data_IF_485366963482
#
_entry.id   IF_485366963482
#
_cell.length_a   1.000
_cell.length_b   1.000
_cell.length_c   1.000
_cell.angle_alpha   90.00
_cell.angle_beta   90.00
_cell.angle_gamma   90.00
#
_symmetry.space_group_name_H-M   'P 1'
#
loop_
_entity.id
_entity.type
_entity.pdbx_description
1 polymer ?
#
# COMPACT_ATOMS: atom_id res chain seq x y z
N UNK A 1 8.33 -16.80 20.82
CA UNK A 1 8.69 -16.51 19.44
C UNK A 1 10.35 -16.56 19.38
N UNK A 2 10.87 -16.90 18.51
CA UNK A 2 12.40 -15.60 18.48
C UNK A 2 12.34 -14.88 17.93
N UNK A 3 13.52 -13.98 18.07
CA UNK A 3 13.41 -12.55 17.53
C UNK A 3 14.80 -12.86 17.04
N UNK A 4 14.77 -11.91 15.93
CA UNK A 4 15.82 -11.84 14.45
C UNK A 4 16.16 -10.23 14.30
N UNK A 5 17.36 -10.02 14.51
CA UNK A 5 18.00 -8.43 14.19
C UNK A 5 17.70 -8.18 13.10
N UNK A 6 17.78 -6.83 12.06
CA UNK A 6 17.61 -6.27 10.79
C UNK A 6 19.13 -6.91 10.71
N UNK A 7 19.40 -6.52 9.16
CA UNK A 7 20.95 -6.47 8.42
C UNK A 7 22.02 -5.73 9.16
N UNK A 8 22.99 -6.45 9.94
CA UNK A 8 23.82 -5.55 10.85
C UNK A 8 23.76 -5.16 12.11
N UNK A 9 22.63 -4.62 12.34
CA UNK A 9 22.04 -3.92 13.85
C UNK A 9 23.09 -4.14 14.97
N UNK A 10 23.41 -5.06 15.18
CA UNK A 10 24.41 -5.19 16.37
C UNK A 10 25.26 -4.39 16.23
N UNK A 11 26.18 -4.42 14.89
CA UNK A 11 27.54 -3.60 14.36
C UNK A 11 26.97 -2.21 14.16
N UNK A 12 26.14 -1.69 13.68
CA UNK A 12 25.61 -0.62 13.75
C UNK A 12 25.70 0.09 14.87
N UNK A 13 25.40 -0.66 16.35
CA UNK A 13 25.34 0.38 17.65
C UNK A 13 27.24 0.90 17.39
N UNK A 14 27.64 0.43 17.06
CA UNK A 14 28.77 0.68 17.15
C UNK A 14 29.57 1.54 15.75
N UNK A 15 29.25 1.37 14.95
CA UNK A 15 29.78 1.87 13.49
C UNK A 15 28.94 3.40 12.79
N UNK A 16 27.36 3.35 13.32
CA UNK A 16 26.39 3.68 12.91
C UNK A 16 25.42 4.92 13.73
N UNK A 17 25.33 4.36 14.82
CA UNK A 17 24.31 5.01 16.06
C UNK A 17 25.19 5.41 17.23
N UNK A 18 26.86 4.64 17.43
CA UNK A 18 27.78 5.47 18.00
C UNK A 18 27.11 4.94 19.75
N UNK A 19 26.40 4.00 20.25
CA UNK A 19 25.34 3.79 21.04
C UNK A 19 26.55 2.78 21.79
N UNK A 20 27.96 1.68 21.06
CA UNK A 20 28.55 1.01 21.37
C UNK A 20 29.97 1.75 21.61
N UNK A 21 30.80 1.63 21.87
CA UNK A 21 32.30 1.70 21.64
C UNK A 21 32.90 0.93 20.71
N UNK A 22 32.67 -0.41 20.16
CA UNK A 22 33.08 -1.48 19.80
C UNK A 22 32.12 -2.90 19.40
N UNK A 23 32.45 -4.06 18.71
CA UNK A 23 31.62 -4.56 18.50
C UNK A 23 31.18 -5.58 19.77
N UNK A 24 32.30 -5.53 20.51
CA UNK A 24 32.03 -6.56 21.89
C UNK A 24 31.05 -5.58 22.87
N UNK A 25 31.10 -4.48 23.12
CA UNK A 25 30.10 -3.43 23.93
C UNK A 25 28.86 -3.97 23.38
N UNK A 26 28.94 -3.94 22.09
CA UNK A 26 27.43 -3.93 21.27
C UNK A 26 26.98 -5.48 21.65
N UNK A 27 27.70 -6.56 20.99
CA UNK A 27 27.10 -7.52 21.80
C UNK A 27 26.73 -8.17 23.10
N UNK A 28 27.72 -7.37 24.06
CA UNK A 28 27.14 -7.48 25.27
C UNK A 28 25.82 -6.64 25.71
N UNK A 29 26.13 -5.83 25.48
CA UNK A 29 24.66 -4.82 25.50
C UNK A 29 23.45 -5.42 24.70
N UNK A 30 23.23 -6.28 23.26
CA UNK A 30 22.55 -7.22 22.82
C UNK A 30 21.84 -8.14 23.40
N UNK A 31 23.06 -8.79 24.11
CA UNK A 31 22.20 -9.81 25.19
C UNK A 31 22.08 -9.59 26.35
N UNK A 32 22.75 -8.79 26.88
CA UNK A 32 22.51 -7.88 28.30
C UNK A 32 20.81 -7.73 28.20
N UNK A 33 20.75 -6.66 27.61
CA UNK A 33 19.54 -5.71 27.64
C UNK A 33 18.28 -5.70 26.49
N UNK A 34 18.59 -6.73 26.01
CA UNK A 34 17.66 -7.23 24.77
C UNK A 34 17.08 -9.00 24.84
N UNK A 35 16.29 -9.01 24.26
CA UNK A 35 15.48 -10.80 24.34
C UNK A 35 15.94 -10.69 22.56
N UNK A 36 17.08 -10.21 22.45
CA UNK A 36 17.43 -10.93 20.49
C UNK A 36 18.18 -12.32 20.76
N UNK A 37 17.44 -13.24 20.01
CA UNK A 37 17.86 -14.60 19.77
C UNK A 37 18.85 -14.88 18.75
N UNK A 38 18.62 -14.21 17.62
CA UNK A 38 19.85 -13.81 16.37
C UNK A 38 20.09 -13.07 15.92
N UNK A 39 21.76 -12.96 15.62
CA UNK A 39 22.23 -11.84 14.65
C UNK A 39 21.82 -12.10 13.55
N UNK A 40 21.52 -11.25 12.61
CA UNK A 40 21.17 -11.65 11.38
C UNK A 40 22.28 -10.17 10.46
N UNK A 41 23.96 -11.36 10.27
CA UNK A 41 24.87 -10.98 9.69
C UNK A 41 25.53 -12.37 9.22
N UNK A 42 25.37 -12.36 8.06
CA UNK A 42 25.65 -13.80 7.30
C UNK A 42 27.28 -13.81 6.59
N UNK A 43 27.80 -12.99 6.85
CA UNK A 43 29.12 -13.08 6.42
C UNK A 43 30.06 -12.62 7.43
N UNK A 44 29.76 -12.63 8.97
CA UNK A 44 30.87 -11.95 9.85
C UNK A 44 30.39 -12.89 10.73
N UNK A 45 31.29 -13.55 11.69
CA UNK A 45 31.47 -14.25 12.73
C UNK A 45 31.63 -13.66 14.17
N UNK A 46 32.02 -12.53 13.85
CA UNK A 46 32.28 -11.46 15.26
C UNK A 46 31.06 -11.47 16.33
N UNK A 47 30.30 -11.66 16.31
CA UNK A 47 29.03 -12.15 17.30
C UNK A 47 29.23 -13.29 17.80
N UNK A 48 29.02 -13.98 17.13
CA UNK A 48 29.22 -15.74 17.53
C UNK A 48 30.89 -15.80 18.29
N UNK A 49 31.89 -15.22 18.13
CA UNK A 49 33.42 -15.06 18.54
C UNK A 49 32.68 -14.37 20.02
N UNK A 50 32.65 -13.40 19.94
CA UNK A 50 32.63 -12.10 21.44
C UNK A 50 31.88 -13.02 22.08
N UNK A 51 30.61 -13.47 21.72
CA UNK A 51 29.31 -14.27 22.71
C UNK A 51 30.25 -15.50 23.25
N UNK A 52 31.01 -16.21 22.82
CA UNK A 52 31.45 -16.95 23.25
C UNK A 52 32.64 -16.86 24.37
N UNK A 53 33.01 -15.55 23.87
CA UNK A 53 34.29 -14.99 24.74
C UNK A 53 33.96 -14.50 25.78
N UNK A 54 32.73 -13.58 25.93
CA UNK A 54 31.55 -13.26 26.60
C UNK A 54 31.50 -14.41 27.77
N UNK A 55 30.79 -15.25 26.88
CA UNK A 55 30.43 -16.32 28.22
C UNK A 55 31.73 -17.05 28.55
N UNK A 56 32.81 -17.26 28.25
CA UNK A 56 33.78 -17.98 28.88
C UNK A 56 34.75 -17.03 29.82
N UNK A 57 33.94 -15.77 30.17
CA UNK A 57 34.81 -14.73 31.09
C UNK A 57 33.86 -14.20 31.66
N UNK A 58 32.33 -15.13 31.79
CA UNK A 58 31.53 -15.06 33.03
C UNK A 58 30.52 -13.64 33.00
N UNK A 59 30.82 -12.81 32.00
CA UNK A 59 30.41 -11.46 31.98
C UNK A 59 28.58 -12.23 31.46
N UNK A 60 28.64 -12.91 30.58
CA UNK A 60 27.53 -13.11 30.09
C UNK A 60 26.80 -15.01 30.59
N UNK A 61 25.94 -14.79 31.46
CA UNK A 61 25.66 -16.20 31.67
C UNK A 61 25.41 -17.16 30.66
N UNK A 62 25.39 -18.69 30.89
CA UNK A 62 25.05 -19.45 30.33
C UNK A 62 23.87 -19.89 29.66
N UNK A 63 23.04 -19.54 31.14
CA UNK A 63 21.41 -19.40 31.12
C UNK A 63 21.01 -18.63 29.60
N UNK A 64 21.36 -17.34 29.63
CA UNK A 64 21.25 -16.24 28.76
C UNK A 64 21.82 -16.90 27.06
N UNK A 65 22.27 -17.53 27.32
CA UNK A 65 22.71 -18.29 26.27
C UNK A 65 21.58 -19.06 25.70
N UNK A 66 21.75 -20.19 26.61
CA UNK A 66 20.46 -21.42 26.43
C UNK A 66 19.37 -20.69 26.78
N UNK A 67 18.75 -19.65 26.61
CA UNK A 67 17.42 -19.25 26.21
C UNK A 67 17.54 -19.03 24.64
N UNK A 68 18.08 -18.36 24.12
CA UNK A 68 18.22 -17.97 23.07
C UNK A 68 18.78 -19.28 22.15
N UNK A 69 19.33 -19.95 22.29
CA UNK A 69 19.32 -21.24 21.81
C UNK A 69 17.97 -22.16 21.69
N UNK A 70 17.52 -22.34 22.92
CA UNK A 70 16.35 -23.14 23.10
C UNK A 70 15.08 -22.57 21.71
N UNK A 71 14.82 -21.26 22.22
CA UNK A 71 13.91 -20.26 21.14
C UNK A 71 14.06 -21.20 19.84
N UNK A 72 15.95 -20.85 19.65
CA UNK A 72 15.99 -21.16 17.82
C UNK A 72 15.54 -22.58 17.57
N UNK A 73 15.90 -23.70 18.06
CA UNK A 73 16.23 -25.30 18.46
C UNK A 73 14.34 -25.61 18.46
N UNK A 74 13.36 -25.01 19.10
CA UNK A 74 11.74 -25.06 19.10
C UNK A 74 11.43 -24.78 17.74
N UNK A 75 11.99 -23.41 17.16
CA UNK A 75 11.82 -23.45 15.47
C UNK A 75 11.38 -23.76 14.74
N UNK A 76 13.24 -24.85 14.94
CA UNK A 76 13.24 -25.31 14.36
C UNK A 76 12.31 -26.89 14.08
N UNK A 77 12.29 -27.50 15.42
CA UNK A 77 11.29 -28.28 15.60
C UNK A 77 10.24 -28.63 15.19
N UNK A 78 9.54 -27.31 15.66
CA UNK A 78 8.15 -27.08 15.24
C UNK A 78 8.09 -27.21 13.21
N UNK A 79 8.99 -26.22 13.03
CA UNK A 79 9.11 -26.59 11.34
C UNK A 79 9.72 -28.06 10.81
N UNK A 80 9.79 -29.11 11.77
CA UNK A 80 9.75 -30.43 11.17
C UNK A 80 11.74 -30.54 10.72
N UNK A 81 12.19 -29.02 10.55
CA UNK A 81 14.03 -29.09 10.23
C UNK A 81 14.71 -30.32 10.82
N UNK A 82 14.24 -31.14 11.91
CA UNK A 82 15.36 -32.44 11.96
C UNK A 82 14.65 -33.50 11.52
N UNK A 83 13.70 -33.42 11.30
CA UNK A 83 12.92 -34.65 10.21
C UNK A 83 13.21 -34.70 8.69
N UNK A 84 12.57 -33.58 8.25
CA UNK A 84 12.93 -32.64 6.76
C UNK A 84 13.89 -31.60 6.41
N UNK A 85 15.13 -31.23 6.70
CA UNK A 85 15.88 -30.32 6.60
C UNK A 85 16.01 -29.58 5.12
N UNK A 86 15.36 -30.32 4.31
CA UNK A 86 15.40 -29.25 3.05
C UNK A 86 14.14 -29.56 1.90
N UNK A 87 13.82 -28.59 1.32
CA UNK A 87 12.72 -28.38 0.69
C UNK A 87 12.11 -29.60 -0.04
N UNK A 88 11.23 -30.22 -0.96
CA UNK A 88 11.14 -30.97 -1.71
C UNK A 88 11.36 -30.50 -3.33
N UNK A 89 12.29 -30.80 -3.63
CA UNK A 89 12.59 -30.63 -5.09
C UNK A 89 11.34 -30.74 -6.27
N UNK A 90 10.64 -31.68 -5.95
CA UNK A 90 9.44 -32.19 -6.75
C UNK A 90 8.64 -30.95 -7.26
N UNK A 91 8.42 -30.04 -6.40
CA UNK A 91 7.64 -28.94 -6.29
C UNK A 91 8.26 -27.56 -7.02
N UNK A 92 9.60 -27.75 -7.64
CA UNK A 92 9.77 -26.78 -8.67
C UNK A 92 8.57 -26.26 -9.64
N UNK A 93 8.04 -27.96 -10.17
CA UNK A 93 7.15 -27.10 -11.23
C UNK A 93 5.76 -26.54 -10.80
N UNK A 94 5.45 -26.15 -9.66
CA UNK A 94 4.48 -25.52 -8.88
C UNK A 94 4.34 -24.11 -8.63
N UNK A 95 5.94 -23.79 -9.01
CA UNK A 95 6.27 -22.16 -8.99
C UNK A 95 5.70 -21.86 -9.78
N UNK A 96 5.08 -20.59 -9.84
CA UNK A 96 4.79 -19.90 -11.24
C UNK A 96 3.67 -20.50 -12.22
N UNK A 97 3.15 -21.58 -11.42
CA UNK A 97 1.79 -21.99 -12.45
C UNK A 97 0.77 -21.28 -12.79
N UNK A 98 -0.05 -21.61 -13.49
CA UNK A 98 -1.14 -20.94 -14.25
C UNK A 98 -2.15 -20.22 -12.89
N UNK A 99 -2.22 -21.30 -11.56
CA UNK A 99 -2.57 -20.70 -10.12
C UNK A 99 -1.95 -19.78 -9.92
N UNK A 100 -0.67 -19.30 -9.75
CA UNK A 100 0.10 -18.56 -8.97
C UNK A 100 -0.49 -17.29 -9.89
N UNK A 101 -0.32 -17.13 -11.04
CA UNK A 101 -0.21 -15.99 -12.25
C UNK A 101 -1.50 -15.61 -12.11
N UNK A 102 -2.69 -16.23 -12.08
CA UNK A 102 -4.41 -15.89 -11.65
C UNK A 102 -4.69 -15.35 -10.54
N UNK A 103 -3.56 -15.86 -9.26
CA UNK A 103 -3.79 -15.63 -7.84
C UNK A 103 -3.56 -13.90 -7.76
N UNK A 104 -1.95 -13.92 -8.79
CA UNK A 104 -1.46 -12.33 -9.10
C UNK A 104 -2.52 -11.56 -9.51
N UNK A 105 -2.60 -11.95 -10.70
CA UNK A 105 -3.42 -10.91 -11.41
C UNK A 105 -4.94 -10.58 -10.51
N UNK A 106 -5.33 -11.38 -10.17
CA UNK A 106 -6.72 -11.04 -8.72
C UNK A 106 -6.16 -9.92 -7.40
N UNK A 107 -4.96 -10.23 -6.78
CA UNK A 107 -4.45 -9.31 -6.10
C UNK A 107 -4.46 -8.11 -6.83
N UNK A 108 -4.07 -7.75 -8.08
CA UNK A 108 -4.00 -6.78 -8.74
C UNK A 108 -5.35 -6.21 -9.30
N UNK A 109 -5.93 -6.51 -9.69
CA UNK A 109 -7.52 -6.42 -10.05
C UNK A 109 -8.51 -5.62 -8.96
N UNK A 110 -7.78 -6.40 -7.74
CA UNK A 110 -8.37 -5.36 -6.58
C UNK A 110 -7.76 -4.19 -5.90
N UNK A 111 -6.36 -4.29 -6.26
CA UNK A 111 -5.56 -3.24 -6.05
C UNK A 111 -5.36 -1.96 -6.60
N UNK A 112 -5.95 -1.95 -7.37
CA UNK A 112 -5.65 -0.27 -8.49
C UNK A 112 -7.06 0.04 -8.14
N UNK A 113 -6.29 1.30 -7.93
CA UNK A 113 -7.54 2.23 -7.72
C UNK A 113 -7.36 3.44 -8.55
N UNK A 114 -8.97 3.86 -8.94
CA UNK A 114 -9.59 4.83 -9.92
C UNK A 114 -9.17 5.76 -8.88
N UNK A 115 -8.32 7.36 -9.45
CA UNK A 115 -8.32 8.73 -7.94
C UNK A 115 -9.12 9.74 -9.23
N UNK A 116 -9.64 9.65 -10.83
CA UNK A 116 -9.86 10.49 -10.79
C UNK A 116 -11.05 9.87 -12.33
N UNK A 117 -11.88 10.37 -12.90
CA UNK A 117 -12.61 9.44 -14.16
C UNK A 117 -13.89 10.91 -14.27
N UNK A 118 -13.66 11.93 -14.77
CA UNK A 118 -14.41 13.18 -15.93
C UNK A 118 -15.03 12.18 -16.88
N UNK A 119 -16.27 12.87 -17.15
CA UNK A 119 -17.17 12.63 -18.42
C UNK A 119 -17.08 11.29 -18.46
N UNK A 120 -16.73 10.13 -17.56
CA UNK A 120 -16.55 8.79 -17.94
C UNK A 120 -15.70 8.45 -19.14
N UNK A 121 -14.31 9.26 -19.12
CA UNK A 121 -13.58 9.21 -20.32
C UNK A 121 -13.10 7.19 -20.32
N UNK A 122 -13.12 6.77 -18.92
CA UNK A 122 -12.52 5.72 -18.63
C UNK A 122 -14.11 4.68 -18.56
N UNK A 123 -14.46 3.31 -19.18
CA UNK A 123 -13.62 2.51 -19.72
C UNK A 123 -13.35 3.09 -21.17
N UNK A 124 -11.95 2.81 -21.77
CA UNK A 124 -11.81 2.94 -22.85
C UNK A 124 -12.83 1.66 -23.76
N UNK A 125 -12.44 2.29 -25.15
CA UNK A 125 -13.31 1.61 -26.06
C UNK A 125 -12.91 0.58 -27.22
N UNK A 126 -12.85 -0.15 -27.26
CA UNK A 126 -12.03 -1.34 -27.89
C UNK A 126 -11.74 -1.07 -29.53
N UNK A 127 -12.75 0.16 -30.36
CA UNK A 127 -12.99 0.92 -31.64
C UNK A 127 -12.21 2.18 -31.02
N UNK A 128 -11.76 2.60 -30.52
CA UNK A 128 -10.62 4.10 -30.04
C UNK A 128 -9.56 4.13 -30.49
N UNK A 129 -8.93 4.56 -30.98
CA UNK A 129 -7.70 4.96 -31.44
C UNK A 129 -6.82 5.47 -30.37
N UNK A 130 -6.73 4.56 -29.44
CA UNK A 130 -5.72 4.90 -28.33
C UNK A 130 -4.14 5.19 -28.75
N UNK A 131 -3.14 6.46 -28.32
CA UNK A 131 -1.82 6.35 -28.55
C UNK A 131 -1.68 6.13 -26.50
N UNK A 132 -0.55 5.21 -26.32
CA UNK A 132 -0.15 4.62 -25.34
C UNK A 132 1.12 5.54 -25.18
N UNK A 133 1.71 6.47 -23.93
CA UNK A 133 3.06 6.73 -23.94
C UNK A 133 3.33 7.04 -22.68
N UNK A 134 4.75 6.77 -22.60
CA UNK A 134 5.60 7.41 -21.53
C UNK A 134 6.57 5.60 -20.67
N UNK A 135 6.82 6.21 -19.46
CA UNK A 135 7.97 5.23 -19.50
C UNK A 135 7.50 3.91 -18.97
N UNK A 136 6.72 3.73 -18.01
CA UNK A 136 6.34 2.76 -17.21
C UNK A 136 5.17 1.86 -18.08
N UNK A 137 4.49 2.23 -18.67
CA UNK A 137 3.39 0.92 -19.97
C UNK A 137 4.31 -0.55 -20.38
N UNK A 138 5.32 -0.11 -20.44
CA UNK A 138 5.99 -1.53 -21.15
C UNK A 138 7.26 -2.16 -20.44
N UNK A 139 7.15 -2.05 -19.11
CA UNK A 139 8.26 -2.48 -18.25
C UNK A 139 7.83 -3.15 -17.08
N UNK A 140 8.14 -4.36 -17.22
CA UNK A 140 7.63 -5.25 -16.10
C UNK A 140 8.20 -4.76 -14.81
N UNK A 141 9.59 -4.49 -15.06
CA UNK A 141 10.76 -4.50 -13.70
C UNK A 141 10.11 -3.02 -12.88
N UNK A 142 9.41 -2.46 -13.80
CA UNK A 142 9.01 -1.35 -12.64
C UNK A 142 7.77 -1.22 -12.27
N UNK A 143 6.91 -2.38 -12.66
CA UNK A 143 5.79 -2.46 -12.35
C UNK A 143 6.65 -3.39 -10.97
N UNK A 144 7.54 -4.39 -11.24
CA UNK A 144 7.69 -5.23 -9.89
C UNK A 144 8.43 -4.41 -8.33
N UNK A 145 9.34 -3.19 -9.19
CA UNK A 145 10.03 -2.06 -7.94
C UNK A 145 11.17 -3.46 -7.32
N UNK A 146 11.59 -2.39 -6.22
CA UNK A 146 13.05 -3.40 -4.94
C UNK A 146 12.41 -4.39 -4.85
N UNK A 147 13.27 -5.47 -3.74
CA UNK A 147 12.67 -6.78 -3.62
C UNK A 147 12.38 -7.34 -4.15
N UNK A 148 12.53 -7.36 -6.09
CA UNK A 148 12.26 -8.06 -6.38
C UNK A 148 13.29 -8.55 -8.01
N UNK A 149 13.58 -9.99 -7.96
CA UNK A 149 14.97 -10.31 -8.27
C UNK A 149 16.03 -10.15 -7.33
N UNK A 150 16.40 -8.63 -7.70
CA UNK A 150 17.35 -8.48 -6.74
C UNK A 150 17.58 -7.11 -5.26
N UNK A 151 17.48 -6.84 -4.35
CA UNK A 151 17.59 -5.76 -3.50
C UNK A 151 16.67 -4.37 -3.87
N UNK A 152 17.40 -4.16 -5.11
CA UNK A 152 17.16 -2.94 -5.49
C UNK A 152 16.00 -2.72 -7.35
N UNK A 153 15.73 -4.17 -7.00
CA UNK A 153 14.98 -4.71 -8.44
C UNK A 153 15.75 -4.61 -9.08
N UNK A 154 15.55 -5.10 -10.96
CA UNK A 154 16.40 -5.75 -12.41
C UNK A 154 16.89 -3.91 -12.24
N UNK A 155 18.00 -4.74 -13.07
CA UNK A 155 18.88 -3.25 -13.98
C UNK A 155 18.58 -2.48 -14.97
N UNK A 156 19.28 -1.62 -15.36
CA UNK A 156 18.91 -1.10 -16.51
C UNK A 156 19.47 -2.17 -17.79
N UNK A 157 20.72 -2.66 -17.63
CA UNK A 157 21.52 -3.44 -18.21
C UNK A 157 20.31 -4.65 -18.63
N UNK A 158 19.97 -5.45 -17.38
CA UNK A 158 19.10 -6.68 -17.04
C UNK A 158 17.62 -6.26 -17.91
N UNK A 159 16.97 -4.97 -17.79
CA UNK A 159 16.37 -4.60 -18.42
C UNK A 159 14.70 -5.95 -17.56
N UNK A 160 13.44 -6.53 -18.94
CA UNK A 160 12.54 -7.43 -18.54
C UNK A 160 13.22 -8.83 -19.29
N UNK A 161 14.56 -8.99 -19.37
CA UNK A 161 14.74 -10.07 -19.52
C UNK A 161 15.56 -11.04 -18.59
N UNK A 162 15.48 -10.59 -17.31
CA UNK A 162 15.70 -10.77 -16.29
C UNK A 162 14.68 -12.19 -15.95
N UNK A 163 13.15 -11.77 -16.40
CA UNK A 163 12.03 -12.51 -15.78
C UNK A 163 12.44 -13.64 -16.84
N UNK A 164 13.19 -14.13 -17.77
CA UNK A 164 13.16 -15.39 -18.94
C UNK A 164 11.24 -14.87 -18.99
N UNK A 165 10.45 -14.32 -19.83
CA UNK A 165 9.29 -14.44 -20.18
C UNK A 165 8.05 -14.66 -19.39
N UNK A 166 8.40 -14.39 -17.81
CA UNK A 166 7.64 -14.45 -17.11
C UNK A 166 7.22 -12.76 -16.74
N UNK A 167 5.72 -12.74 -16.43
CA UNK A 167 5.37 -11.41 -16.24
C UNK A 167 4.49 -10.84 -17.33
N UNK A 168 4.18 -9.57 -17.18
CA UNK A 168 3.29 -8.94 -18.40
C UNK A 168 3.15 -7.42 -18.26
N UNK A 169 3.30 -7.01 -19.22
CA UNK A 169 3.64 -5.26 -19.58
C UNK A 169 2.02 -4.91 -19.49
N UNK A 170 1.99 -3.30 -19.55
CA UNK A 170 0.40 -2.90 -19.36
C UNK A 170 0.14 -3.20 -21.08
N UNK A 171 1.32 -2.71 -22.05
CA UNK A 171 1.24 -2.83 -23.28
C UNK A 171 0.79 -4.31 -23.63
N UNK A 172 1.43 -5.64 -23.40
CA UNK A 172 0.98 -6.93 -23.60
C UNK A 172 0.00 -7.04 -22.86
N UNK A 173 -1.01 -6.25 -21.97
CA UNK A 173 -2.31 -6.61 -21.79
C UNK A 173 -3.12 -5.96 -22.15
N UNK A 174 -2.80 -4.89 -23.05
CA UNK A 174 -3.91 -4.03 -23.85
C UNK A 174 -4.21 -4.75 -24.76
N UNK A 175 -2.85 -5.39 -25.59
CA UNK A 175 -2.75 -6.54 -26.61
C UNK A 175 -3.24 -7.74 -26.61
N UNK A 176 -3.50 -8.03 -25.11
CA UNK A 176 -4.31 -9.15 -24.85
C UNK A 176 -5.77 -9.51 -25.02
N UNK A 177 -6.24 -7.95 -24.39
CA UNK A 177 -7.77 -7.56 -24.44
C UNK A 177 -8.18 -6.98 -25.83
N UNK A 178 -7.65 -6.53 -26.50
CA UNK A 178 -8.24 -5.86 -27.42
C UNK A 178 -7.73 -6.59 -28.78
N UNK A 179 -7.06 -7.90 -28.18
CA UNK A 179 -6.60 -8.61 -29.54
C UNK A 179 -5.75 -7.41 -30.62
N UNK A 180 -5.46 -6.08 -30.36
CA UNK A 180 -4.14 -5.86 -31.68
C UNK A 180 -3.22 -5.45 -30.51
N UNK A 181 -2.45 -5.39 -31.46
CA UNK A 181 -1.05 -4.73 -30.76
C UNK A 181 -1.10 -3.02 -30.75
N UNK A 182 -1.15 -2.32 -29.48
CA UNK A 182 -1.16 -1.06 -29.35
C UNK A 182 -0.24 0.02 -30.10
N UNK A 183 -0.41 0.92 -30.10
CA UNK A 183 0.60 2.11 -30.47
C UNK A 183 1.28 2.46 -29.21
N UNK A 184 2.64 2.35 -29.15
CA UNK A 184 2.99 2.90 -27.79
C UNK A 184 4.50 3.66 -28.39
N UNK A 185 4.74 4.65 -27.43
CA UNK A 185 5.88 5.63 -27.56
C UNK A 185 6.34 5.89 -26.19
N UNK A 186 7.50 5.55 -26.26
CA UNK A 186 8.58 6.09 -24.69
C UNK A 186 8.27 7.43 -23.90
N UNK A 187 8.24 8.24 -25.24
CA UNK A 187 7.87 9.94 -25.07
C UNK A 187 9.36 10.68 -24.03
N UNK A 188 9.56 9.98 -22.80
CA UNK A 188 10.23 10.35 -22.09
C UNK A 188 10.94 9.09 -21.32
N UNK A 189 12.04 9.50 -21.01
CA UNK A 189 12.86 8.23 -20.02
C UNK A 189 12.34 8.19 -18.76
N UNK A 190 12.57 7.16 -17.64
CA UNK A 190 12.23 6.83 -16.22
C UNK A 190 12.63 8.10 -15.31
N UNK A 191 13.70 8.50 -15.66
CA UNK A 191 14.17 9.59 -14.89
C UNK A 191 13.53 10.92 -15.10
N UNK A 192 13.17 11.13 -16.21
CA UNK A 192 12.76 12.59 -16.53
C UNK A 192 13.83 13.25 -17.33
N UNK A 193 15.07 12.98 -17.61
CA UNK A 193 16.48 13.50 -17.87
C UNK A 193 16.25 13.38 -19.40
N UNK A 194 15.74 12.79 -20.15
CA UNK A 194 15.89 12.77 -21.58
C UNK A 194 14.70 12.46 -22.68
N UNK A 195 14.17 13.36 -23.23
CA UNK A 195 12.78 13.18 -24.36
C UNK A 195 13.23 12.05 -25.09
N UNK A 196 12.33 11.69 -25.45
CA UNK A 196 12.34 10.72 -26.96
C UNK A 196 11.28 10.80 -27.80
N UNK A 197 11.39 11.32 -29.46
CA UNK A 197 10.75 11.24 -30.27
C UNK A 197 9.51 12.29 -29.78
N UNK A 198 9.34 13.44 -28.80
CA UNK A 198 8.89 14.03 -28.97
C UNK A 198 7.81 14.69 -29.37
N UNK A 199 7.97 15.14 -30.71
CA UNK A 199 7.66 15.67 -32.47
C UNK A 199 6.66 14.69 -32.75
N UNK A 200 7.39 13.23 -32.90
CA UNK A 200 6.35 12.37 -33.26
C UNK A 200 5.22 11.90 -32.50
N UNK A 201 5.86 11.75 -30.68
CA UNK A 201 4.75 11.46 -29.61
C UNK A 201 3.13 12.45 -30.42
N UNK A 202 3.95 13.73 -30.08
CA UNK A 202 2.73 14.72 -30.42
C UNK A 202 2.00 14.68 -31.89
N UNK A 203 2.84 13.97 -32.91
CA UNK A 203 2.01 14.06 -34.05
C UNK A 203 0.99 12.93 -34.09
N UNK A 204 1.58 11.57 -33.03
CA UNK A 204 0.64 10.36 -33.24
C UNK A 204 -0.27 10.69 -32.08
N UNK A 205 -0.23 11.70 -31.04
CA UNK A 205 -1.32 12.09 -30.35
C UNK A 205 -2.27 13.19 -30.89
N UNK A 206 -1.97 13.90 -32.08
CA UNK A 206 -2.99 14.61 -32.73
C UNK A 206 -4.11 13.53 -33.41
N UNK A 207 -3.66 12.65 -33.62
CA UNK A 207 -4.47 11.45 -34.68
C UNK A 207 -5.21 10.32 -33.62
N UNK A 208 -5.44 10.75 -32.22
CA UNK A 208 -5.81 9.85 -31.07
C UNK A 208 -7.04 10.41 -31.02
N UNK A 209 -8.08 9.60 -30.98
CA UNK A 209 -8.83 9.67 -29.84
C UNK A 209 -9.02 9.86 -28.01
N UNK A 210 -8.17 8.88 -27.89
CA UNK A 210 -7.54 9.57 -26.26
C UNK A 210 -6.08 9.09 -26.15
N UNK A 211 -5.49 9.45 -24.97
CA UNK A 211 -4.06 9.38 -24.74
C UNK A 211 -4.25 8.48 -23.26
N UNK A 212 -2.98 7.62 -23.23
CA UNK A 212 -2.74 6.94 -21.65
C UNK A 212 -1.55 7.12 -21.79
N UNK A 213 -1.06 7.88 -20.71
CA UNK A 213 0.09 8.48 -20.41
C UNK A 213 0.79 7.25 -18.90
N UNK A 214 1.79 6.29 -18.69
CA UNK A 214 2.27 6.18 -17.84
C UNK A 214 3.37 6.66 -17.45
N UNK A 215 3.32 7.14 -16.15
CA UNK A 215 4.00 8.08 -14.81
C UNK A 215 4.32 6.60 -14.18
N UNK A 216 5.58 7.41 -13.84
CA UNK A 216 6.45 6.35 -12.50
C UNK A 216 7.48 6.47 -11.83
N UNK A 217 8.17 5.80 -11.68
CA UNK A 217 9.65 5.42 -10.30
C UNK A 217 10.55 4.32 -10.95
N UNK A 218 11.32 4.40 -10.84
CA UNK A 218 12.10 3.05 -11.08
C UNK A 218 12.22 2.24 -9.90
N UNK A 219 12.94 1.10 -10.04
CA UNK A 219 12.81 0.15 -8.60
C UNK A 219 13.93 0.90 -8.28
N UNK A 220 13.33 0.53 -6.62
CA UNK A 220 14.22 1.01 -5.35
C UNK A 220 14.06 -0.05 -4.30
N UNK A 221 14.57 -0.05 -3.48
CA UNK A 221 15.10 -0.82 -2.13
C UNK A 221 15.68 0.07 -0.35
N UNK A 222 14.67 0.55 0.30
CA UNK A 222 15.30 1.05 1.24
C UNK A 222 15.44 2.45 1.69
N UNK A 223 17.41 3.24 2.02
CA UNK A 223 17.71 3.86 2.16
C UNK A 223 18.04 4.33 0.73
N UNK A 224 18.83 3.42 -0.46
CA UNK A 224 18.81 3.94 -1.68
C UNK A 224 17.98 4.82 -2.27
N UNK A 225 16.30 4.52 -1.79
CA UNK A 225 15.38 4.64 -2.36
C UNK A 225 14.57 6.36 -1.76
N UNK A 226 15.95 6.68 -0.96
CA UNK A 226 15.57 8.21 -0.23
C UNK A 226 15.68 9.01 -1.40
N UNK A 227 14.82 10.34 -0.90
CA UNK A 227 14.57 11.44 -2.54
C UNK A 227 14.48 12.77 -1.62
N UNK A 228 14.49 13.62 -1.92
CA UNK A 228 14.65 15.09 -1.36
C UNK A 228 13.18 15.99 -1.79
N UNK A 229 13.24 15.13 -2.86
CA UNK A 229 11.42 15.85 -3.34
C UNK A 229 10.41 14.61 -3.60
N UNK A 230 9.08 14.85 -3.28
CA UNK A 230 8.05 13.78 -4.09
C UNK A 230 7.87 14.33 -5.45
N UNK A 231 7.78 15.74 -5.62
CA UNK A 231 7.23 16.14 -7.12
C UNK A 231 7.85 14.78 -8.33
N UNK A 232 6.67 14.33 -9.21
CA UNK A 232 7.45 13.38 -9.85
C UNK A 232 8.50 14.08 -11.02
N UNK A 233 10.00 13.62 -11.39
CA UNK A 233 10.35 13.96 -12.37
C UNK A 233 9.66 15.23 -13.33
N UNK A 234 10.59 16.49 -13.62
CA UNK A 234 9.49 17.33 -14.77
C UNK A 234 9.25 17.22 -15.70
N UNK A 235 10.32 16.15 -16.61
CA UNK A 235 10.23 16.09 -17.86
C UNK A 235 8.88 14.87 -17.90
N UNK A 236 8.39 14.15 -17.64
CA UNK A 236 7.29 13.18 -17.20
C UNK A 236 6.36 13.91 -16.73
N UNK A 237 6.23 14.91 -15.91
CA UNK A 237 4.53 15.84 -15.75
C UNK A 237 4.85 16.89 -17.28
N UNK A 238 5.59 17.32 -17.52
CA UNK A 238 5.69 18.27 -18.48
C UNK A 238 5.40 17.47 -20.07
N UNK A 239 5.73 16.05 -19.92
CA UNK A 239 4.61 15.12 -21.68
C UNK A 239 3.48 15.84 -21.07
N UNK A 240 2.52 15.38 -19.86
CA UNK A 240 1.29 15.12 -19.72
C UNK A 240 0.68 16.73 -20.09
N UNK A 241 1.94 17.90 -19.97
CA UNK A 241 1.25 19.48 -20.18
C UNK A 241 1.44 19.33 -21.35
N UNK A 242 2.66 18.86 -22.32
CA UNK A 242 2.76 19.17 -23.89
C UNK A 242 1.42 18.75 -24.28
N UNK A 243 1.06 17.45 -24.39
CA UNK A 243 0.25 16.56 -24.62
C UNK A 243 -1.51 17.07 -24.61
N UNK A 244 -1.31 17.45 -23.26
CA UNK A 244 -2.67 18.60 -23.49
C UNK A 244 -2.75 19.47 -23.87
N UNK A 245 -1.89 20.74 -23.96
CA UNK A 245 -1.82 21.29 -25.07
C UNK A 245 -1.62 21.68 -26.63
N UNK A 246 -0.85 20.39 -27.11
CA UNK A 246 -0.35 20.47 -28.59
C UNK A 246 -1.52 19.20 -29.01
N UNK A 247 -2.32 18.48 -28.70
CA UNK A 247 -2.85 17.29 -28.64
C UNK A 247 -4.47 17.71 -28.51
N UNK A 248 -5.20 18.23 -27.31
CA UNK A 248 -6.13 19.08 -27.04
C UNK A 248 -7.13 17.44 -26.84
N UNK A 249 -6.89 16.09 -26.75
CA UNK A 249 -7.23 14.80 -26.37
C UNK A 249 -7.24 14.56 -24.62
N UNK A 250 -8.60 14.06 -24.53
CA UNK A 250 -8.90 13.10 -23.31
C UNK A 250 -7.66 12.18 -23.01
N UNK A 251 -6.87 12.51 -21.67
CA UNK A 251 -5.95 12.16 -21.08
C UNK A 251 -5.75 11.02 -19.90
N UNK A 252 -5.73 10.06 -19.94
CA UNK A 252 -5.75 8.94 -18.70
C UNK A 252 -4.49 8.74 -18.25
N UNK A 253 -3.90 9.02 -17.34
CA UNK A 253 -2.94 8.90 -16.38
C UNK A 253 -2.64 7.26 -15.55
N UNK A 254 -2.03 7.09 -15.92
CA UNK A 254 -1.43 5.62 -15.33
C UNK A 254 0.18 5.69 -14.17
N UNK A 255 -0.45 5.87 -12.87
CA UNK A 255 0.79 5.48 -11.92
C UNK A 255 1.14 4.23 -11.65
N UNK A 256 2.61 4.21 -11.51
CA UNK A 256 3.56 3.04 -11.39
C UNK A 256 4.77 3.43 -10.60
N UNK A 257 4.35 3.08 -9.34
CA UNK A 257 5.85 3.62 -7.94
C UNK A 257 4.98 3.17 -6.73
N UNK A 258 6.21 3.13 -6.17
CA UNK A 258 6.48 2.97 -4.19
C UNK A 258 5.65 3.53 -3.70
N UNK A 259 5.48 5.00 -4.19
CA UNK A 259 5.00 6.10 -3.67
C UNK A 259 4.20 7.00 -3.66
N UNK A 260 3.78 7.38 -2.64
CA UNK A 260 2.70 8.63 -3.99
C UNK A 260 3.26 10.20 -4.14
N UNK A 261 3.68 10.03 -5.51
CA UNK A 261 4.86 11.37 -5.59
C UNK A 261 3.38 12.73 -6.34
N UNK A 262 4.01 13.78 -5.97
CA UNK A 262 3.19 15.24 -6.40
C UNK A 262 3.48 15.22 -7.60
N UNK A 263 1.86 15.30 -8.07
CA UNK A 263 1.55 15.40 -9.53
C UNK A 263 1.48 16.52 -10.40
N UNK A 264 1.71 17.71 -9.23
CA UNK A 264 1.46 19.23 -9.96
C UNK A 264 0.17 19.12 -10.43
N UNK A 265 0.39 19.85 -11.67
CA UNK A 265 -0.98 20.29 -12.12
C UNK A 265 -1.97 19.47 -12.65
N UNK A 266 -1.09 18.05 -12.95
CA UNK A 266 -1.60 16.71 -13.80
C UNK A 266 -3.37 16.17 -13.46
N UNK A 267 -3.36 16.31 -12.31
CA UNK A 267 -4.81 16.30 -11.50
C UNK A 267 -5.93 17.38 -11.86
N UNK A 268 -5.31 18.23 -12.72
CA UNK A 268 -6.33 19.61 -13.27
C UNK A 268 -6.58 19.37 -14.45
N UNK A 269 -5.32 18.60 -15.04
CA UNK A 269 -5.18 18.59 -16.52
C UNK A 269 -5.92 17.05 -17.39
N UNK A 270 -5.67 15.85 -16.12
CA UNK A 270 -6.23 14.49 -16.93
C UNK A 270 -7.54 14.06 -16.94
N UNK A 271 -8.23 13.89 -17.79
CA UNK A 271 -9.18 13.37 -17.81
C UNK A 271 -9.79 12.04 -16.73
N UNK A 272 -8.55 11.23 -16.43
CA UNK A 272 -9.00 10.39 -15.34
C UNK A 272 -6.81 9.79 -15.19
N UNK A 273 -7.01 9.09 -13.72
CA UNK A 273 -6.20 9.02 -13.07
C UNK A 273 -6.26 7.71 -12.52
N UNK A 274 -5.24 6.26 -13.02
CA UNK A 274 -5.21 5.02 -12.07
C UNK A 274 -3.84 4.91 -11.64
N UNK A 275 -4.01 4.66 -10.00
CA UNK A 275 -3.02 4.25 -9.27
C UNK A 275 -2.64 2.67 -9.27
N UNK A 276 -1.62 2.49 -9.77
CA UNK A 276 -1.31 0.86 -9.32
C UNK A 276 -0.35 0.80 -8.87
N UNK A 277 0.30 1.40 -7.81
CA UNK A 277 1.19 1.24 -6.84
C UNK A 277 2.60 0.64 -7.90
N UNK A 278 2.76 -0.75 -6.94
CA UNK A 278 3.88 -1.81 -7.89
C UNK A 278 3.28 -2.87 -7.36
N UNK A 279 2.69 -2.96 -8.49
CA UNK A 279 1.31 -4.32 -9.53
C UNK A 279 2.29 -5.74 -9.61
N UNK A 280 3.54 -5.91 -8.90
CA UNK A 280 4.51 -6.89 -9.51
C UNK A 280 4.52 -7.51 -10.93
N UNK A 281 5.12 -8.31 -11.26
CA UNK A 281 5.38 -8.85 -12.18
C UNK A 281 3.91 -9.23 -13.36
N UNK A 282 3.28 -9.30 -13.02
CA UNK A 282 1.88 -9.69 -13.67
C UNK A 282 0.92 -8.58 -13.33
N UNK A 283 0.99 -7.28 -13.68
CA UNK A 283 0.27 -6.20 -13.00
C UNK A 283 -0.16 -5.53 -14.55
N UNK A 284 0.43 -6.26 -15.64
CA UNK A 284 -0.22 -5.58 -16.68
C UNK A 284 -1.52 -5.87 -17.39
N UNK A 285 -1.73 -7.12 -17.46
CA UNK A 285 -3.61 -7.49 -17.95
C UNK A 285 -4.13 -6.92 -17.04
N UNK A 286 -3.87 -6.75 -15.47
CA UNK A 286 -5.23 -6.30 -14.78
C UNK A 286 -5.76 -4.67 -15.12
N UNK A 287 -4.14 -4.22 -15.19
CA UNK A 287 -4.39 -2.59 -15.15
C UNK A 287 -5.60 -2.35 -16.67
N UNK A 288 -5.08 -3.01 -17.70
CA UNK A 288 -5.69 -3.19 -19.24
C UNK A 288 -6.70 -3.58 -19.21
N UNK A 289 -7.17 -4.70 -18.17
CA UNK A 289 -8.29 -4.81 -18.28
C UNK A 289 -9.30 -3.61 -17.26
N UNK A 290 -9.06 -2.77 -16.14
CA UNK A 290 -9.66 -2.05 -15.79
C UNK A 290 -9.39 -0.98 -17.50
N UNK A 291 -8.38 0.00 -17.61
CA UNK A 291 -9.04 0.85 -18.86
C UNK A 291 -9.67 0.25 -19.58
N UNK A 292 -9.89 -0.84 -20.18
CA UNK A 292 -10.74 -1.27 -20.94
C UNK A 292 -12.57 -1.59 -20.62
N UNK A 293 -12.51 -1.73 -18.76
CA UNK A 293 -14.02 -1.99 -18.13
C UNK A 293 -14.24 -3.36 -18.64
N UNK A 294 -13.26 -4.36 -18.54
CA UNK A 294 -13.45 -6.00 -18.63
C UNK A 294 -13.55 -6.24 -16.86
N UNK A 295 -12.62 -5.13 -16.01
CA UNK A 295 -13.18 -5.50 -14.52
C UNK A 295 -13.40 -3.95 -14.15
N UNK A 296 -13.85 -3.97 -13.24
CA UNK A 296 -14.29 -2.51 -12.87
C UNK A 296 -13.74 -2.37 -11.37
N UNK A 297 -12.59 -1.02 -11.43
CA UNK A 297 -11.91 -0.81 -10.37
C UNK A 297 -12.52 -1.35 -8.76
N UNK A 298 -11.93 -1.63 -8.37
CA UNK A 298 -12.53 -1.57 -6.29
C UNK A 298 -11.40 -1.19 -5.53
N UNK A 299 -10.39 -0.72 -5.76
CA UNK A 299 -8.79 -0.42 -4.76
C UNK A 299 -9.92 0.73 -4.18
N UNK A 300 -9.14 1.30 -3.23
CA UNK A 300 -9.59 2.12 -2.32
C UNK A 300 -7.78 2.64 -1.84
N UNK A 301 -7.45 3.58 -1.58
CA UNK A 301 -6.19 4.13 -1.00
C UNK A 301 -5.88 3.71 -0.05
N UNK A 302 -4.39 3.40 0.38
CA UNK A 302 -4.27 3.01 1.51
C UNK A 302 -3.49 3.93 2.69
N UNK A 303 -3.40 4.76 2.00
CA UNK A 303 -2.58 6.23 2.56
C UNK A 303 -3.16 7.26 1.71
N UNK A 304 -2.78 8.72 2.77
CA UNK A 304 -3.09 9.79 1.99
C UNK A 304 -2.55 10.16 0.94
N UNK A 305 -3.11 10.49 -0.14
CA UNK A 305 -2.16 10.86 -1.34
C UNK A 305 -1.58 12.76 -1.07
N UNK A 306 -0.65 13.22 -0.87
CA UNK A 306 -0.13 14.42 -0.24
C UNK A 306 -0.77 15.47 -1.28
N UNK A 307 -1.46 16.61 -1.01
CA UNK A 307 -1.77 17.84 -1.62
C UNK A 307 -0.46 18.76 -2.03
N UNK A 308 0.33 18.72 -0.85
CA UNK A 308 1.67 19.37 -1.07
C UNK A 308 3.03 18.25 -0.14
N UNK A 309 4.12 18.54 -0.43
CA UNK A 309 5.03 18.29 0.24
C UNK A 309 5.14 18.24 1.72
N UNK A 310 4.65 19.46 2.35
CA UNK A 310 4.39 19.80 3.43
C UNK A 310 3.47 18.73 4.24
N UNK A 311 2.02 18.22 3.50
CA UNK A 311 1.20 17.44 3.98
C UNK A 311 2.02 15.39 3.81
N UNK A 312 3.35 14.92 3.65
CA UNK A 312 3.90 13.78 3.28
C UNK A 312 3.43 13.07 4.31
N UNK A 313 3.86 13.20 5.28
CA UNK A 313 3.22 12.52 6.58
C UNK A 313 2.05 12.52 7.64
N UNK A 314 1.26 13.18 6.74
CA UNK A 314 -0.44 14.03 6.85
C UNK A 314 -1.18 12.28 6.89
N UNK A 315 -0.80 11.86 8.71
CA UNK A 315 -2.09 11.21 8.55
C UNK A 315 -3.78 11.40 8.78
N UNK A 316 -5.18 10.52 9.07
CA UNK A 316 -5.85 11.35 9.41
C UNK A 316 -6.43 11.66 10.83
N UNK A 317 -5.36 12.77 10.96
CA UNK A 317 -5.10 13.52 12.25
C UNK A 317 -5.56 14.57 12.36
N UNK A 318 -5.96 15.26 12.92
CA UNK A 318 -6.62 16.90 12.52
C UNK A 318 -5.77 17.49 13.57
N UNK A 319 -4.71 18.14 13.98
CA UNK A 319 -4.40 19.51 15.24
C UNK A 319 -4.91 20.72 14.57
N UNK A 320 -5.16 21.76 15.65
CA UNK A 320 -5.61 22.48 15.63
C UNK A 320 -4.99 23.82 14.79
N UNK A 321 -3.72 23.59 14.13
CA UNK A 321 -2.90 24.24 13.41
C UNK A 321 -3.08 23.73 11.88
N UNK A 322 -3.36 22.53 11.52
CA UNK A 322 -3.38 21.85 10.13
C UNK A 322 -4.40 20.99 9.63
N UNK A 323 -4.83 21.37 8.96
CA UNK A 323 -6.27 21.04 7.83
C UNK A 323 -5.53 19.62 7.27
N UNK A 324 -6.31 18.59 7.70
CA UNK A 324 -6.47 17.32 6.79
C UNK A 324 -7.47 17.58 5.70
N UNK A 325 -6.15 17.86 4.97
CA UNK A 325 -6.62 18.37 3.09
C UNK A 325 -5.58 17.68 2.22
N UNK A 326 -5.83 15.33 1.69
CA UNK A 326 -5.18 15.70 1.31
C UNK A 326 -5.82 15.96 -0.39
N UNK A 327 -4.84 15.61 -1.97
CA UNK A 327 -5.56 15.18 -2.37
C UNK A 327 -6.07 13.82 -2.83
N UNK A 328 -6.03 12.90 -2.54
CA UNK A 328 -6.68 12.34 -2.34
C UNK A 328 -6.73 11.70 -0.91
N UNK A 329 -7.88 11.53 -0.03
CA UNK A 329 -7.56 10.70 1.11
C UNK A 329 -7.66 9.06 1.27
N UNK A 330 -7.60 9.03 2.38
CA UNK A 330 -7.40 7.34 2.68
C UNK A 330 -8.74 7.07 2.61
N UNK A 331 -8.63 5.25 2.43
CA UNK A 331 -9.57 5.10 1.68
C UNK A 331 -10.75 5.47 0.48
N UNK A 332 -10.06 5.70 -0.14
CA UNK A 332 -10.59 6.80 -1.43
C UNK A 332 -10.71 6.75 -2.59
N UNK A 333 -11.56 6.06 -3.31
CA UNK A 333 -11.07 5.24 -4.81
C UNK A 333 -12.47 4.89 -5.01
N UNK A 334 -12.72 5.29 -6.68
CA UNK A 334 -13.85 5.32 -7.67
C UNK A 334 -13.65 3.78 -8.46
N UNK A 335 -14.86 3.19 -8.78
CA UNK A 335 -15.57 2.50 -9.23
C UNK A 335 -16.29 3.13 -10.60
N UNK A 336 -16.61 2.41 -11.73
CA UNK A 336 -17.08 2.66 -12.85
C UNK A 336 -18.82 2.59 -12.36
N UNK A 337 -19.32 2.51 -11.38
CA UNK A 337 -20.60 1.99 -10.97
C UNK A 337 -20.97 3.03 -9.76
N UNK A 338 -21.97 3.82 -9.78
CA UNK A 338 -22.47 4.82 -8.27
C UNK A 338 -23.01 3.30 -7.53
N UNK A 339 -21.69 3.51 -6.35
CA UNK A 339 -22.83 3.23 -5.24
C UNK A 339 -23.73 3.77 -4.24
N UNK A 340 -24.69 3.66 -3.40
CA UNK A 340 -25.20 4.28 -2.57
C UNK A 340 -25.38 3.69 -1.37
N UNK A 341 -25.16 4.45 -0.36
CA UNK A 341 -25.50 3.97 0.84
C UNK A 341 -26.67 4.18 1.29
N UNK A 342 -27.27 3.79 2.63
CA UNK A 342 -28.97 3.82 3.10
C UNK A 342 -28.86 3.24 4.28
N UNK A 343 -29.79 3.91 5.33
CA UNK A 343 -30.34 2.72 6.13
C UNK A 343 -29.39 2.35 7.06
N UNK A 344 -28.39 3.66 7.37
CA UNK A 344 -27.61 3.50 8.82
C UNK A 344 -28.46 2.91 10.26
N UNK A 345 -28.04 2.22 10.97
CA UNK A 345 -28.83 1.83 12.15
C UNK A 345 -27.68 1.09 12.52
N UNK A 346 -27.75 1.12 14.09
CA UNK A 346 -27.07 0.46 15.61
C UNK A 346 -28.12 -0.47 16.18
N UNK A 347 -27.54 -1.49 16.58
CA UNK A 347 -27.58 -2.60 17.68
C UNK A 347 -28.32 -1.82 18.96
N UNK A 348 -27.66 -0.54 18.90
CA UNK A 348 -27.54 0.02 20.56
C UNK A 348 -26.93 1.06 20.25
N UNK A 349 -27.78 2.32 21.02
CA UNK A 349 -26.78 3.50 21.02
C UNK A 349 -25.95 3.53 22.59
N UNK A 350 -25.45 2.69 22.93
CA UNK A 350 -24.63 2.31 24.51
C UNK A 350 -23.48 1.48 24.15
N UNK A 351 -22.24 1.84 23.78
CA UNK A 351 -21.17 0.93 23.84
C UNK A 351 -20.32 0.04 24.83
N UNK A 352 -20.76 -0.99 25.66
CA UNK A 352 -20.18 -1.54 26.35
C UNK A 352 -18.68 -2.55 26.43
N UNK A 353 -17.76 -2.51 27.73
CA UNK A 353 -16.85 -3.46 27.04
C UNK A 353 -17.40 -4.77 27.03
N UNK A 354 -18.42 -5.16 27.98
CA UNK A 354 -18.69 -6.59 28.15
C UNK A 354 -20.07 -6.38 26.26
N UNK A 355 -20.33 -5.36 25.57
CA UNK A 355 -21.43 -5.89 25.04
C UNK A 355 -21.22 -4.99 23.88
N UNK A 356 -20.68 -6.09 22.61
CA UNK A 356 -20.05 -5.11 21.30
C UNK A 356 -21.57 -4.89 20.91
N UNK A 357 -21.79 -3.84 20.28
CA UNK A 357 -22.53 -3.25 18.91
C UNK A 357 -22.18 -3.59 17.47
N UNK A 358 -23.21 -3.42 16.44
CA UNK A 358 -23.17 -4.07 15.29
C UNK A 358 -23.65 -2.50 14.72
N UNK A 359 -22.73 -2.05 14.01
CA UNK A 359 -23.54 -1.09 12.42
C UNK A 359 -23.51 -1.45 11.40
N UNK A 360 -25.42 -1.41 11.25
CA UNK A 360 -25.63 -1.91 9.37
C UNK A 360 -25.99 -0.81 8.67
N UNK A 361 -25.46 -0.90 7.52
CA UNK A 361 -25.63 -0.31 6.36
C UNK A 361 -26.35 -0.35 5.03
N UNK A 362 -26.93 -0.55 4.48
CA UNK A 362 -27.34 -1.23 2.93
C UNK A 362 -26.91 -0.15 1.86
N UNK A 363 -26.26 -1.23 1.05
CA UNK A 363 -25.29 -0.71 -0.13
C UNK A 363 -26.06 -1.21 -1.22
N UNK A 364 -26.17 -0.12 -2.20
CA UNK A 364 -27.09 -0.59 -3.28
C UNK A 364 -26.15 -0.04 -4.50
N UNK A 365 -25.63 -0.95 -5.69
CA UNK A 365 -25.13 -0.39 -6.87
C UNK A 365 -26.31 0.02 -8.05
N UNK A 366 -26.39 1.41 -8.10
CA UNK A 366 -26.93 2.17 -9.22
C UNK A 366 -25.96 2.33 -10.29
N UNK A 367 -24.84 1.97 -10.48
CA UNK A 367 -24.35 1.78 -12.04
C UNK A 367 -24.34 0.66 -12.52
N UNK A 368 -24.01 0.81 -14.31
CA UNK A 368 -24.28 -0.29 -14.90
C UNK A 368 -23.22 -1.42 -14.95
N UNK A 369 -22.19 -1.14 -13.97
CA UNK A 369 -21.23 -2.35 -14.22
C UNK A 369 -21.40 -3.36 -12.58
N UNK A 370 -20.92 -4.45 -12.59
CA UNK A 370 -20.78 -5.06 -10.96
C UNK A 370 -19.62 -4.50 -10.49
N UNK A 371 -19.83 -4.18 -9.19
CA UNK A 371 -19.06 -3.82 -8.10
C UNK A 371 -18.35 -4.11 -7.05
N UNK A 372 -17.23 -4.52 -6.93
CA UNK A 372 -16.63 -5.14 -5.38
C UNK A 372 -16.52 -3.47 -4.68
N UNK A 373 -17.35 -3.54 -3.48
CA UNK A 373 -17.54 -2.01 -2.41
C UNK A 373 -16.48 -2.21 -1.03
N UNK A 374 -15.95 -1.79 -0.55
CA UNK A 374 -15.15 -1.94 0.41
C UNK A 374 -16.13 -0.61 1.15
N UNK A 375 -17.03 -1.13 2.18
CA UNK A 375 -17.25 -0.61 3.03
C UNK A 375 -16.64 -0.60 4.22
N UNK A 376 -16.32 0.91 4.75
CA UNK A 376 -15.40 0.99 6.09
C UNK A 376 -15.92 1.67 7.06
N UNK A 377 -16.21 0.85 8.28
CA UNK A 377 -16.28 1.67 9.41
C UNK A 377 -15.05 2.75 10.55
N UNK A 378 -15.57 3.82 9.99
CA UNK A 378 -14.47 4.97 11.07
C UNK A 378 -15.54 5.34 12.32
N UNK A 379 -14.48 5.92 13.49
CA UNK A 379 -15.16 6.32 14.08
C UNK A 379 -14.43 7.59 14.63
N UNK A 380 -15.23 9.00 15.29
CA UNK A 380 -14.49 10.25 16.03
C UNK A 380 -14.89 10.03 17.06
N UNK A 381 -13.74 10.38 18.37
CA UNK A 381 -14.36 10.23 19.49
C UNK A 381 -14.34 11.70 19.99
N UNK A 382 -15.23 12.27 20.50
CA UNK A 382 -15.35 14.08 20.24
C UNK A 382 -14.49 14.53 21.59
N UNK A 383 -14.03 14.09 22.17
CA UNK A 383 -13.07 14.38 23.15
C UNK A 383 -12.35 13.62 23.84
N UNK A 384 -10.97 13.78 24.48
CA UNK A 384 -10.02 13.09 25.50
C UNK A 384 -9.55 13.83 26.36
N UNK A 385 -9.70 13.39 28.02
CA UNK A 385 -9.12 14.48 29.09
C UNK A 385 -7.45 14.72 28.58
N UNK A 386 -6.82 15.97 28.15
CA UNK A 386 -5.68 15.96 28.30
C UNK A 386 -4.99 14.90 26.99
N UNK A 387 -5.55 14.81 25.98
CA UNK A 387 -5.81 14.06 24.69
C UNK A 387 -6.39 14.74 23.42
N UNK A 388 -6.13 15.05 22.45
CA UNK A 388 -6.33 14.74 21.17
C UNK A 388 -7.18 13.94 20.86
N UNK A 389 -8.18 13.73 20.14
CA UNK A 389 -8.59 12.68 18.95
C UNK A 389 -8.25 12.72 18.46
N UNK A 390 -8.02 11.98 17.55
CA UNK A 390 -8.03 11.83 15.57
C UNK A 390 -9.10 11.78 15.38
N UNK A 391 -9.17 12.38 13.80
CA UNK A 391 -10.30 13.28 13.11
C UNK A 391 -10.91 12.07 12.70
N UNK A 392 -10.48 10.98 12.34
CA UNK A 392 -11.17 9.55 12.58
C UNK A 392 -10.23 8.29 12.38
N UNK A 393 -10.51 6.98 12.84
CA UNK A 393 -9.81 5.78 13.06
C UNK A 393 -10.75 4.83 12.39
N UNK A 394 -10.27 4.11 11.38
CA UNK A 394 -10.29 2.67 10.76
C UNK A 394 -10.61 1.41 11.49
N UNK A 395 -12.06 1.48 12.24
CA UNK A 395 -12.15 0.22 12.98
C UNK A 395 -12.60 -1.25 12.34
N UNK A 396 -13.29 -1.59 11.52
CA UNK A 396 -13.62 -2.18 10.55
C UNK A 396 -13.88 -2.24 9.08
N UNK A 397 -13.79 -3.11 8.06
CA UNK A 397 -14.18 -2.81 7.07
C UNK A 397 -14.72 -4.28 6.65
N UNK A 398 -15.11 -4.87 5.15
CA UNK A 398 -15.62 -5.49 4.47
C UNK A 398 -16.33 -5.40 3.02
N UNK A 399 -15.29 -6.23 2.18
CA UNK A 399 -15.70 -6.09 0.91
C UNK A 399 -16.37 -6.80 0.29
N UNK A 400 -17.54 -6.31 -0.57
CA UNK A 400 -18.87 -7.01 -0.82
C UNK A 400 -19.33 -6.96 -2.74
N UNK A 401 -19.42 -7.72 -3.46
CA UNK A 401 -19.40 -8.18 -4.32
C UNK A 401 -20.64 -7.76 -4.50
N UNK A 402 -21.25 -6.64 -5.78
CA UNK A 402 -22.85 -6.42 -5.92
C UNK A 402 -22.96 -6.31 -7.27
N UNK A 403 -23.83 -6.80 -8.02
CA UNK A 403 -24.49 -7.32 -8.96
C UNK A 403 -25.43 -5.73 -9.48
N UNK A 404 -25.41 -5.80 -10.62
CA UNK A 404 -26.37 -4.27 -11.40
C UNK A 404 -27.83 -3.94 -10.09
N UNK A 405 -27.81 -3.21 -9.75
CA UNK A 405 -29.10 -2.85 -9.27
C UNK A 405 -29.17 -4.11 -7.90
N UNK A 406 -28.55 -4.45 -7.24
CA UNK A 406 -28.18 -5.30 -6.01
C UNK A 406 -27.90 -3.99 -4.74
N UNK A 407 -28.84 -4.45 -4.14
CA UNK A 407 -28.94 -4.01 -2.54
C UNK A 407 -28.59 -5.06 -1.62
N UNK A 408 -26.81 -4.95 -1.06
CA UNK A 408 -26.77 -5.62 0.49
C UNK A 408 -26.79 -4.90 1.49
N UNK A 409 -27.35 -5.64 2.93
CA UNK A 409 -27.05 -5.12 3.89
C UNK A 409 -25.82 -5.45 4.66
N UNK A 410 -24.78 -4.90 4.95
CA UNK A 410 -23.64 -5.13 5.28
C UNK A 410 -23.51 -4.80 6.96
N UNK A 411 -22.87 -5.26 7.92
CA UNK A 411 -23.22 -5.77 8.90
C UNK A 411 -21.76 -5.64 9.97
N UNK A 412 -21.05 -4.68 10.62
CA UNK A 412 -19.64 -4.20 10.82
C UNK A 412 -19.95 -4.73 12.48
N UNK A 413 -19.25 -5.23 13.09
CA UNK A 413 -18.60 -4.62 14.94
C UNK A 413 -17.94 -3.77 14.94
N UNK A 414 -18.46 -3.55 16.09
CA UNK A 414 -17.67 -2.34 17.01
C UNK A 414 -17.30 -2.64 18.31
N UNK A 415 -16.45 -3.17 19.03
CA UNK A 415 -16.35 -3.20 20.18
C UNK A 415 -15.78 -1.81 21.45
N UNK A 416 -16.16 -1.84 22.62
CA UNK A 416 -15.66 -0.83 22.66
C UNK A 416 -14.02 -0.97 23.20
N UNK A 417 -13.28 -1.58 23.42
CA UNK A 417 -11.97 -2.07 23.53
C UNK A 417 -11.41 -0.86 22.19
N UNK A 418 -11.79 -0.87 20.85
CA UNK A 418 -11.35 -0.47 19.85
C UNK A 418 -11.54 1.32 20.03
N UNK A 419 -12.04 1.64 20.80
CA UNK A 419 -12.11 3.02 21.26
C UNK A 419 -10.73 3.39 22.41
N UNK A 420 -10.04 2.30 22.76
CA UNK A 420 -8.68 2.51 23.32
C UNK A 420 -7.62 3.30 22.56
N UNK A 421 -6.85 4.06 23.70
CA UNK A 421 -5.49 4.83 22.81
C UNK A 421 -5.13 4.95 24.02
N UNK A 422 -3.67 4.81 23.66
CA UNK A 422 -2.36 5.18 24.65
C UNK A 422 -1.61 6.46 25.65
N UNK A 423 -2.44 6.42 26.88
CA UNK A 423 -1.65 7.59 27.32
C UNK A 423 -0.24 7.83 27.75
N UNK A 424 0.14 9.23 27.99
CA UNK A 424 1.66 9.32 28.30
C UNK A 424 2.65 8.80 29.30
N UNK A 425 1.41 8.07 30.10
CA UNK A 425 2.12 6.90 31.03
C UNK A 425 2.46 5.86 30.58
N UNK A 426 1.94 5.33 29.16
CA UNK A 426 2.08 4.27 28.34
C UNK A 426 0.66 3.38 28.80
N UNK A 427 0.04 3.76 29.75
CA UNK A 427 -1.56 2.54 29.75
C UNK A 427 -2.41 2.60 28.97
N UNK A 428 -3.09 1.78 28.54
CA UNK A 428 -4.40 1.79 27.44
C UNK A 428 -5.23 1.53 28.47
N UNK A 429 -6.45 3.15 27.63
CA UNK A 429 -7.35 3.55 28.54
C UNK A 429 -7.89 3.43 27.40
N UNK A 430 -9.65 3.50 27.41
CA UNK A 430 -10.52 3.64 27.41
C UNK A 430 -11.72 5.20 28.28
N UNK A 431 -11.84 5.82 27.41
CA UNK A 431 -12.83 7.17 28.09
C UNK A 431 -14.09 7.80 27.89
N UNK A 432 -14.80 7.57 28.80
CA UNK A 432 -16.83 8.08 28.66
C UNK A 432 -16.03 9.59 27.67
N UNK A 433 -16.70 9.31 26.69
CA UNK A 433 -17.51 10.21 25.90
C UNK A 433 -18.12 9.94 24.56
N UNK A 434 -18.89 10.69 23.99
CA UNK A 434 -19.55 10.46 22.84
C UNK A 434 -18.47 9.96 21.40
N UNK A 435 -19.32 9.26 20.32
CA UNK A 435 -18.38 8.60 19.77
C UNK A 435 -19.16 8.61 18.44
N UNK A 436 -18.77 9.46 17.39
CA UNK A 436 -19.90 9.55 16.05
C UNK A 436 -19.03 8.41 14.84
N UNK A 437 -19.86 7.78 14.29
CA UNK A 437 -19.71 6.27 13.61
C UNK A 437 -19.85 6.50 12.49
N UNK A 438 -19.15 6.81 11.11
CA UNK A 438 -19.02 6.95 9.92
C UNK A 438 -18.96 6.15 8.96
N UNK A 439 -19.57 5.64 7.86
CA UNK A 439 -19.66 5.11 6.80
C UNK A 439 -18.76 6.09 5.69
N UNK A 440 -17.16 5.49 5.36
CA UNK A 440 -16.63 5.98 4.33
C UNK A 440 -16.33 7.60 4.00
N UNK A 441 -15.67 8.61 4.94
CA UNK A 441 -15.92 9.54 5.11
C UNK A 441 -15.44 10.52 4.25
N UNK A 442 -14.78 9.48 3.19
CA UNK A 442 -14.25 10.31 2.00
C UNK A 442 -14.49 10.28 0.87
N UNK A 443 -15.53 9.31 0.94
CA UNK A 443 -16.38 8.85 -0.60
C UNK A 443 -17.29 9.92 -0.61
N UNK A 444 -18.03 9.99 -2.12
CA UNK A 444 -18.81 11.03 -2.31
C UNK A 444 -19.98 10.90 -1.47
N UNK A 445 -20.61 10.11 -1.04
CA UNK A 445 -21.64 9.74 0.12
C UNK A 445 -21.83 10.03 1.43
N UNK A 446 -22.22 11.35 1.63
CA UNK A 446 -22.08 11.73 2.76
C UNK A 446 -23.24 10.85 3.61
N UNK A 447 -22.53 9.65 4.72
CA UNK A 447 -23.50 9.32 5.83
C UNK A 447 -22.63 9.45 7.12
N UNK A 448 -23.40 10.58 7.60
CA UNK A 448 -22.99 10.90 9.13
C UNK A 448 -24.32 10.22 9.86
N UNK A 449 -23.90 8.78 10.52
CA UNK A 449 -25.01 9.11 11.76
C UNK A 449 -24.00 8.74 12.92
N UNK A 450 -24.18 9.98 13.38
CA UNK A 450 -23.89 10.46 14.46
C UNK A 450 -24.41 9.77 15.41
N UNK A 451 -24.20 8.88 16.37
CA UNK A 451 -24.68 8.50 17.51
C UNK A 451 -23.83 8.74 19.12
N UNK A 452 -24.43 9.46 19.68
CA UNK A 452 -23.38 9.88 20.86
C UNK A 452 -23.71 8.47 21.72
N UNK A 453 -22.44 7.77 21.60
CA UNK A 453 -21.77 6.52 22.65
C UNK A 453 -21.34 7.16 24.01
N UNK A 454 -22.15 7.18 24.98
CA UNK A 454 -21.21 7.24 26.05
C UNK A 454 -21.00 5.60 26.47
N UNK A 455 -19.54 5.53 26.16
CA UNK A 455 -18.75 4.57 26.97
C UNK A 455 -18.61 4.93 28.91
N UNK A 456 -18.94 3.71 29.51
CA UNK A 456 -19.26 3.93 30.65
C UNK A 456 -17.58 3.38 31.55
N UNK A 457 -16.75 3.74 31.20
CA UNK A 457 -15.32 3.23 31.96
C UNK A 457 -14.83 4.05 33.40
N UNK A 458 -14.78 3.38 34.42
CA UNK A 458 -13.68 3.30 35.81
C UNK A 458 -12.48 2.37 35.45
N UNK A 459 -12.60 1.34 34.26
CA UNK A 459 -11.69 0.20 33.83
C UNK A 459 -10.11 0.76 33.17
N UNK A 460 -8.98 0.63 33.62
CA UNK A 460 -7.95 0.67 33.38
C UNK A 460 -7.67 -0.79 32.28
N UNK A 461 -7.33 -0.83 31.01
CA UNK A 461 -7.43 -1.92 30.26
C UNK A 461 -5.61 -2.42 30.85
N UNK A 462 -5.52 -3.44 31.26
CA UNK A 462 -4.07 -3.63 31.61
C UNK A 462 -2.46 -3.18 30.89
N UNK A 463 -2.14 -2.71 31.78
CA UNK A 463 -1.05 -2.27 31.38
C UNK A 463 0.17 -3.18 30.20
N UNK A 464 0.50 -2.21 29.34
CA UNK A 464 1.73 -3.56 28.44
C UNK A 464 3.22 -2.79 29.03
N UNK A 465 3.30 -2.72 30.12
CA UNK A 465 4.64 -2.40 30.74
C UNK A 465 4.94 -3.34 32.01
N UNK A 466 5.09 -4.80 31.31
CA UNK A 466 5.83 -5.94 32.07
C UNK A 466 7.59 -5.83 31.56
#
# INVERSE_FOLDING_TARGET
GMLVTDWGEINSQATMYHTAKDATQATHLALERTSIDMSMVADDSSFANITADLVKQGIVSVDRLDESVARILQLKKDLGLFKHSFTDKTLGSTVGSPQDIEAAHNAVRESITLLKNSDNVLPLNKYEKVLFVGPTLNSTRYMAGGWNIHWQGPTDAEGDAIYQGFGDTVIKGVQQVTGTAPLYMPGVDIDGTTLIDIDAVIAAAKQADKIVVGLGEKPYAENVGNIDSLVLPWQQLNLVYTLASEAKKPIVVVLVGGRPRRLDRVPEIAAAIVQSYLPGAYGGLPIAEILYGAVNPSGRLPYSYPATEAQASTTIWQSSYVTYSPQWAFGYGLGYSKVAYSNVTLSSNTLRPDAPITASVSVTNNGPYVQKESVMLFTHQQYRVGYAPELYRLRNFAKVDLAVGETKKVTLELKAEDMAFWDCDLKRRIEPAPVNIVINPFTQADILAVVELVANPNDVLESAVA
#
